data_IF_843280696340
#
_entry.id   IF_843280696340
#
_cell.length_a   1.000
_cell.length_b   1.000
_cell.length_c   1.000
_cell.angle_alpha   90.00
_cell.angle_beta   90.00
_cell.angle_gamma   90.00
#
_symmetry.space_group_name_H-M   'P 1'
#
loop_
_entity.id
_entity.type
_entity.pdbx_description
1 polymer ?
#
# COMPACT_ATOMS: atom_id res chain seq x y z
N UNK A 1 13.07 9.13 3.98
CA UNK A 1 12.83 8.85 4.90
C UNK A 1 13.80 9.69 6.09
N UNK A 2 14.63 9.79 6.26
CA UNK A 2 15.87 10.15 6.91
C UNK A 2 15.54 12.26 7.17
N UNK A 3 15.03 12.75 5.65
CA UNK A 3 15.04 14.17 5.81
C UNK A 3 13.76 14.20 6.67
N UNK A 4 12.55 13.15 6.34
CA UNK A 4 11.34 13.64 6.94
C UNK A 4 10.85 13.01 8.53
N UNK A 5 12.48 12.45 8.85
CA UNK A 5 11.92 12.08 10.03
C UNK A 5 11.03 10.82 10.13
N UNK A 6 10.95 10.13 9.84
CA UNK A 6 9.90 8.82 9.02
C UNK A 6 10.65 7.19 9.62
N UNK A 7 11.60 7.19 9.75
CA UNK A 7 12.71 6.26 10.48
C UNK A 7 11.82 5.95 12.10
N UNK A 8 11.28 5.06 12.40
CA UNK A 8 10.95 4.37 13.45
C UNK A 8 12.01 4.77 14.97
N UNK A 9 11.86 4.88 16.26
CA UNK A 9 13.07 5.06 16.80
C UNK A 9 14.10 3.32 17.24
N UNK A 10 15.31 3.16 17.16
CA UNK A 10 15.50 1.97 17.85
C UNK A 10 15.32 1.45 19.26
N UNK A 11 15.12 2.18 20.31
CA UNK A 11 15.00 2.10 20.91
C UNK A 11 13.85 3.10 21.65
N UNK A 12 13.51 2.88 23.14
CA UNK A 12 12.84 4.30 24.50
C UNK A 12 11.61 4.37 23.32
N UNK A 13 11.17 5.70 23.10
CA UNK A 13 9.81 6.16 23.08
C UNK A 13 10.20 7.62 21.83
N UNK A 14 9.25 7.73 20.96
CA UNK A 14 9.39 9.02 20.29
C UNK A 14 8.13 10.14 20.77
N UNK A 15 9.25 11.41 21.16
CA UNK A 15 8.85 12.73 21.96
C UNK A 15 8.09 13.41 20.90
N UNK A 16 8.18 13.00 19.36
CA UNK A 16 7.30 14.17 18.47
C UNK A 16 6.06 14.28 18.37
N UNK A 17 5.51 14.09 19.25
CA UNK A 17 4.00 14.78 18.75
C UNK A 17 3.47 15.98 19.22
N UNK A 18 3.07 16.69 18.35
CA UNK A 18 2.57 17.90 18.35
C UNK A 18 1.06 18.11 18.19
N UNK A 19 0.39 18.48 19.32
CA UNK A 19 -1.09 18.52 19.04
C UNK A 19 -1.75 19.49 17.98
N UNK A 20 -0.70 20.85 17.76
CA UNK A 20 -1.02 21.57 16.47
C UNK A 20 -0.70 21.14 15.20
N UNK A 21 -0.24 20.39 15.14
CA UNK A 21 -0.14 19.51 13.90
C UNK A 21 -1.26 18.90 12.72
N UNK A 22 -2.18 19.42 11.78
CA UNK A 22 -2.83 18.91 11.40
C UNK A 22 -2.25 17.19 10.60
N UNK A 23 -2.82 16.22 10.78
CA UNK A 23 -2.37 15.11 10.60
C UNK A 23 -3.76 14.96 8.86
N UNK A 24 -4.16 15.58 8.69
CA UNK A 24 -5.42 15.11 7.71
C UNK A 24 -4.57 14.75 6.63
N UNK A 25 -5.28 14.08 5.93
CA UNK A 25 -4.56 14.27 4.39
C UNK A 25 -4.78 14.75 3.21
N UNK A 26 -3.31 15.49 2.91
CA UNK A 26 -3.87 17.02 2.16
C UNK A 26 -4.53 16.53 0.68
N UNK A 27 -5.28 17.24 0.07
CA UNK A 27 -5.92 16.77 -0.95
C UNK A 27 -4.91 16.06 -2.06
N UNK A 28 -4.06 16.94 -2.46
CA UNK A 28 -2.96 16.41 -3.35
C UNK A 28 -2.20 15.06 -3.62
N UNK A 29 -2.07 14.56 -1.44
CA UNK A 29 -2.12 13.45 -1.74
C UNK A 29 -2.96 12.36 -1.53
N UNK A 30 -4.26 11.98 -1.45
CA UNK A 30 -4.93 11.81 -1.60
C UNK A 30 -5.65 11.62 -2.99
N UNK A 31 -5.73 12.75 -4.37
CA UNK A 31 -5.98 12.77 -5.54
C UNK A 31 -5.30 12.88 -6.40
N UNK A 32 -3.60 12.68 -6.04
CA UNK A 32 -2.70 12.37 -7.16
C UNK A 32 -1.62 11.31 -6.48
N UNK A 33 -0.80 12.23 -5.28
CA UNK A 33 0.48 11.39 -5.38
C UNK A 33 0.52 10.03 -4.62
N UNK A 34 -0.93 9.61 -3.85
CA UNK A 34 -0.71 8.42 -3.44
C UNK A 34 -0.84 7.19 -4.73
N UNK A 35 -1.18 8.01 -5.86
CA UNK A 35 -1.89 7.02 -6.58
C UNK A 35 -0.72 6.61 -7.99
N UNK A 36 0.34 7.05 -7.30
CA UNK A 36 1.80 6.79 -8.11
C UNK A 36 2.08 5.29 -8.24
N UNK A 37 1.39 4.11 -7.19
CA UNK A 37 1.19 3.00 -7.17
C UNK A 37 0.41 2.53 -8.48
N UNK A 38 -0.20 2.80 -8.81
CA UNK A 38 -0.71 2.89 -10.20
C UNK A 38 -0.02 2.01 -11.49
N UNK A 39 1.22 2.46 -11.44
CA UNK A 39 2.52 2.51 -12.23
C UNK A 39 3.03 1.38 -12.06
N UNK A 40 2.84 0.35 -10.80
CA UNK A 40 3.60 -0.48 -10.23
C UNK A 40 2.67 -2.23 -10.41
N UNK A 41 1.45 -1.55 -10.51
CA UNK A 41 0.23 -2.54 -10.58
C UNK A 41 0.73 -3.61 -12.31
N UNK A 42 1.00 -4.90 -11.93
CA UNK A 42 1.89 -5.55 -13.48
C UNK A 42 0.40 -6.13 -13.83
N UNK A 43 0.70 -5.94 -15.01
CA UNK A 43 -0.46 -6.68 -16.00
C UNK A 43 -0.94 -7.77 -15.85
N UNK A 44 0.26 -8.44 -15.72
CA UNK A 44 -0.11 -10.06 -15.12
C UNK A 44 0.21 -10.59 -13.94
N UNK A 45 -0.47 -11.64 -12.81
CA UNK A 45 0.27 -12.30 -11.66
C UNK A 45 0.31 -13.96 -12.05
N UNK A 46 1.51 -14.16 -12.35
CA UNK A 46 1.84 -15.82 -12.30
C UNK A 46 1.43 -16.08 -11.25
N UNK A 47 1.10 -17.70 -11.06
CA UNK A 47 0.86 -18.72 -10.03
C UNK A 47 2.50 -19.06 -10.07
N UNK A 48 2.79 -19.56 -8.64
CA UNK A 48 3.87 -19.97 -8.16
C UNK A 48 3.22 -21.39 -7.56
N UNK A 49 4.54 -22.35 -7.65
CA UNK A 49 3.84 -23.69 -6.95
C UNK A 49 5.04 -23.81 -6.02
N UNK A 50 4.94 -24.86 -5.33
CA UNK A 50 5.44 -24.58 -3.64
C UNK A 50 7.19 -24.74 -4.08
N UNK A 51 8.07 -24.62 -4.83
CA UNK A 51 8.90 -24.52 -5.11
C UNK A 51 9.25 -23.40 -5.54
N UNK A 52 8.77 -22.27 -5.89
CA UNK A 52 8.76 -20.84 -6.35
C UNK A 52 8.89 -21.19 -7.91
N UNK A 53 8.07 -21.79 -8.71
CA UNK A 53 7.88 -21.73 -10.29
C UNK A 53 6.85 -21.45 -10.64
N UNK A 54 6.90 -20.79 -11.91
CA UNK A 54 5.60 -20.34 -13.06
C UNK A 54 4.86 -21.54 -12.80
N UNK A 55 3.73 -21.75 -12.76
CA UNK A 55 2.99 -22.29 -12.78
C UNK A 55 1.54 -22.09 -13.93
N UNK A 56 0.95 -20.98 -13.90
CA UNK A 56 0.09 -20.60 -15.25
C UNK A 56 0.49 -18.94 -15.07
N UNK A 57 -0.05 -18.05 -15.96
CA UNK A 57 -0.12 -16.91 -16.14
C UNK A 57 -1.73 -16.33 -16.34
N UNK A 58 -1.94 -15.59 -15.31
CA UNK A 58 -3.05 -14.76 -15.40
C UNK A 58 -3.72 -13.60 -15.16
N UNK A 59 -4.11 -12.89 -16.36
CA UNK A 59 -4.00 -11.32 -16.48
C UNK A 59 -4.87 -10.63 -14.89
N UNK A 60 -4.38 -9.68 -14.65
CA UNK A 60 -5.06 -8.90 -13.40
C UNK A 60 -6.44 -8.71 -13.50
N UNK A 61 -7.21 -8.84 -15.24
CA UNK A 61 -8.36 -8.13 -15.70
C UNK A 61 -8.89 -8.73 -14.91
N UNK A 62 -9.06 -10.40 -15.07
CA UNK A 62 -9.65 -11.34 -14.50
C UNK A 62 -9.86 -11.76 -13.01
N UNK A 63 -9.70 -10.70 -12.29
CA UNK A 63 -8.72 -11.15 -10.79
C UNK A 63 -10.16 -9.62 -9.83
N UNK A 64 -10.40 -8.63 -11.01
CA UNK A 64 -11.28 -7.94 -10.28
C UNK A 64 -12.66 -8.41 -10.04
N UNK A 65 -13.19 -8.04 -8.97
CA UNK A 65 -14.32 -8.28 -7.93
C UNK A 65 -14.47 -9.75 -7.98
N UNK A 66 -13.50 -10.48 -7.77
CA UNK A 66 -13.60 -12.11 -8.30
C UNK A 66 -12.96 -12.72 -7.22
N UNK A 67 -13.56 -13.08 -6.10
CA UNK A 67 -12.97 -13.34 -4.74
C UNK A 67 -12.90 -14.95 -4.86
N UNK A 68 -13.50 -15.69 -5.91
CA UNK A 68 -13.61 -17.12 -5.72
C UNK A 68 -12.57 -18.08 -5.29
N UNK A 69 -11.33 -17.36 -5.79
CA UNK A 69 -10.06 -18.04 -5.93
C UNK A 69 -9.74 -18.34 -4.04
N UNK A 70 -9.78 -17.37 -3.85
CA UNK A 70 -9.74 -17.00 -2.04
C UNK A 70 -10.67 -18.13 -1.23
N UNK A 71 -11.65 -18.78 -1.92
CA UNK A 71 -12.78 -19.81 -1.31
C UNK A 71 -12.89 -21.07 -1.49
N UNK A 72 -11.39 -21.39 -2.10
CA UNK A 72 -10.82 -22.26 -2.84
C UNK A 72 -9.67 -23.25 -1.62
N UNK A 73 -9.34 -24.48 -1.39
CA UNK A 73 -8.44 -24.79 -0.04
C UNK A 73 -6.88 -24.38 -0.52
N UNK A 74 -6.39 -23.52 0.71
CA UNK A 74 -5.25 -22.79 0.44
C UNK A 74 -5.15 -21.94 -0.53
N UNK A 75 -6.67 -20.97 -0.68
CA UNK A 75 -6.46 -20.02 -1.44
C UNK A 75 -5.70 -18.81 -1.06
N UNK A 76 -5.61 -18.61 0.46
CA UNK A 76 -4.69 -17.45 0.50
C UNK A 76 -3.77 -17.22 0.72
N UNK A 77 -2.76 -18.36 0.72
CA UNK A 77 -1.60 -19.00 0.48
C UNK A 77 -0.72 -19.31 -0.68
N UNK A 78 -1.59 -19.39 -2.01
CA UNK A 78 -1.36 -19.12 -2.94
C UNK A 78 -1.80 -17.69 -3.29
N UNK A 79 -1.88 -16.78 -3.25
CA UNK A 79 -1.94 -15.28 -3.15
C UNK A 79 -0.88 -14.53 -2.79
N UNK A 80 -0.69 -15.28 -1.62
CA UNK A 80 0.67 -14.67 -0.73
C UNK A 80 1.96 -15.67 -0.91
N UNK A 81 1.98 -16.72 -1.77
CA UNK A 81 3.16 -16.93 -2.52
C UNK A 81 2.99 -16.37 -4.09
N UNK A 82 2.30 -15.49 -4.02
CA UNK A 82 2.63 -14.82 -5.70
C UNK A 82 3.25 -13.31 -4.87
N UNK A 83 2.43 -13.14 -3.83
CA UNK A 83 3.18 -11.65 -3.54
C UNK A 83 4.56 -11.53 -3.00
N UNK A 84 5.14 -12.55 -2.40
CA UNK A 84 6.48 -12.97 -2.45
C UNK A 84 7.47 -13.03 -3.50
N UNK A 85 6.53 -13.65 -4.51
CA UNK A 85 7.88 -13.79 -5.98
C UNK A 85 7.33 -13.11 -6.98
N UNK A 86 6.18 -12.67 -6.99
CA UNK A 86 6.30 -11.57 -8.31
C UNK A 86 6.49 -10.24 -8.02
N UNK A 87 7.63 -9.39 -9.10
CA UNK A 87 8.18 -8.63 -8.44
C UNK A 87 6.84 -7.92 -8.53
N UNK A 88 7.33 -5.87 -8.52
CA UNK A 88 6.32 -5.08 -9.18
C UNK A 88 6.74 -4.83 -10.77
N UNK A 89 6.01 -3.74 -11.00
CA UNK A 89 6.07 -3.22 -12.32
C UNK A 89 6.74 -2.26 -12.08
N UNK A 90 8.14 -2.07 -12.77
CA UNK A 90 9.23 -0.92 -12.15
C UNK A 90 8.33 0.32 -12.72
N UNK A 91 8.56 1.41 -11.60
CA UNK A 91 8.03 2.75 -11.38
C UNK A 91 8.55 3.42 -12.86
N UNK A 92 7.75 3.51 -14.60
CA UNK A 92 8.08 4.00 -15.20
C UNK A 92 6.70 5.36 -15.69
N UNK A 93 7.16 5.96 -16.44
CA UNK A 93 6.15 7.24 -16.69
C UNK A 93 4.77 6.76 -17.49
N UNK A 94 4.55 5.31 -17.25
CA UNK A 94 3.53 4.84 -18.19
C UNK A 94 2.63 3.63 -16.72
N UNK A 95 1.36 3.43 -17.12
CA UNK A 95 0.23 2.27 -16.15
C UNK A 95 0.08 1.46 -17.35
N UNK A 96 0.09 -0.11 -17.16
CA UNK A 96 -0.20 -1.10 -18.09
C UNK A 96 -1.21 -0.92 -18.93
N UNK A 97 -1.25 -1.64 -19.75
CA UNK A 97 -2.80 -1.58 -20.90
C UNK A 97 -3.99 -2.38 -20.22
N UNK A 98 -4.13 -2.89 -19.02
CA UNK A 98 -5.40 -3.51 -18.21
C UNK A 98 -5.65 -2.70 -17.67
N UNK A 99 -4.90 -1.56 -17.37
CA UNK A 99 -5.36 -0.85 -15.87
C UNK A 99 -5.61 0.74 -16.77
N UNK A 100 -5.08 0.83 -17.66
CA UNK A 100 -5.86 2.18 -18.84
C UNK A 100 -6.80 1.62 -19.93
N UNK A 101 -7.27 0.58 -20.05
CA UNK A 101 -8.22 0.36 -21.30
C UNK A 101 -9.19 -0.92 -20.74
N UNK A 102 -9.18 -1.16 -20.23
CA UNK A 102 -9.42 -2.85 -19.65
C UNK A 102 -9.99 -3.01 -18.04
N UNK A 103 -9.76 -1.73 -17.20
CA UNK A 103 -9.72 -1.99 -16.02
C UNK A 103 -11.46 -1.95 -15.71
N UNK A 104 -11.67 -3.02 -14.62
CA UNK A 104 -13.29 -3.34 -14.45
C UNK A 104 -13.76 -3.80 -15.98
N UNK A 105 -13.41 -4.47 -16.84
CA UNK A 105 -14.11 -4.92 -17.86
C UNK A 105 -14.80 -6.02 -17.73
N UNK A 106 -16.25 -6.03 -17.93
CA UNK A 106 -16.84 -7.43 -18.59
C UNK A 106 -16.62 -7.35 -19.75
N UNK A 107 -16.15 -9.16 -19.77
CA UNK A 107 -16.13 -9.97 -20.74
C UNK A 107 -17.34 -9.79 -21.90
N UNK A 108 -18.38 -9.60 -21.30
CA UNK A 108 -19.66 -9.38 -21.96
C UNK A 108 -20.41 -7.85 -22.72
N UNK A 109 -19.42 -6.98 -22.07
CA UNK A 109 -19.93 -5.32 -22.36
C UNK A 109 -18.48 -4.41 -22.99
N UNK A 110 -17.71 -4.95 -23.22
CA UNK A 110 -16.30 -4.72 -24.47
C UNK A 110 -15.95 -3.20 -23.84
N UNK A 111 -16.31 -2.40 -23.08
CA UNK A 111 -15.47 -1.16 -22.43
C UNK A 111 -14.57 -1.53 -21.28
N UNK A 112 -13.76 -1.32 -21.15
CA UNK A 112 -12.85 -0.60 -20.17
C UNK A 112 -12.84 0.45 -19.43
N UNK A 113 -12.61 0.60 -18.31
CA UNK A 113 -12.40 1.76 -17.24
C UNK A 113 -10.46 1.83 -18.01
N UNK A 114 -10.18 3.33 -18.07
CA UNK A 114 -8.66 3.85 -17.73
C UNK A 114 -8.44 4.67 -16.36
N UNK A 115 -7.94 4.14 -15.69
CA UNK A 115 -7.37 4.37 -14.35
C UNK A 115 -6.66 5.76 -14.30
N UNK A 116 -5.92 5.95 -15.53
CA UNK A 116 -5.05 7.09 -15.93
C UNK A 116 -5.61 8.39 -16.13
N UNK A 117 -6.16 8.03 -16.74
CA UNK A 117 -7.68 9.34 -17.04
C UNK A 117 -8.35 9.48 -15.65
N UNK A 118 -9.08 8.54 -15.06
CA UNK A 118 -9.73 9.08 -13.79
C UNK A 118 -8.90 9.86 -12.79
N UNK A 119 -7.70 9.42 -12.86
CA UNK A 119 -6.84 10.16 -11.84
C UNK A 119 -6.34 11.76 -12.16
N UNK A 120 -6.24 11.53 -13.50
CA UNK A 120 -6.28 12.83 -13.84
C UNK A 120 -7.28 13.82 -14.11
N UNK A 121 -8.55 13.38 -14.36
CA UNK A 121 -9.59 13.88 -14.17
C UNK A 121 -10.41 14.09 -12.82
N UNK A 122 -9.71 13.55 -11.65
CA UNK A 122 -10.28 13.19 -10.20
C UNK A 122 -9.28 14.78 -10.02
N UNK A 123 -8.36 14.40 -10.12
CA UNK A 123 -7.37 15.77 -10.03
C UNK A 123 -7.50 17.38 -10.30
N UNK A 124 -8.23 16.97 -11.26
CA UNK A 124 -9.01 18.51 -11.87
C UNK A 124 -10.18 18.46 -11.22
N UNK A 125 -10.96 17.84 -11.07
CA UNK A 125 -12.17 18.26 -10.70
C UNK A 125 -11.56 18.84 -8.41
N UNK A 126 -10.91 18.02 -8.05
CA UNK A 126 -10.16 18.54 -6.98
C UNK A 126 -9.76 19.64 -6.84
N UNK A 127 -10.07 20.90 -8.18
CA UNK A 127 -9.21 22.12 -7.97
C UNK A 127 -7.31 21.65 -7.93
N UNK A 128 -6.70 20.28 -8.33
CA UNK A 128 -5.51 20.78 -7.96
C UNK A 128 -4.47 22.01 -8.70
N UNK A 129 -3.96 22.64 -8.12
CA UNK A 129 -2.73 23.25 -8.81
C UNK A 129 -2.20 22.73 -9.99
N UNK A 130 -1.29 23.40 -11.26
CA UNK A 130 -0.42 22.16 -11.98
C UNK A 130 0.58 21.96 -11.03
N UNK A 131 1.27 20.55 -11.79
CA UNK A 131 2.46 20.21 -11.34
C UNK A 131 3.77 21.19 -10.79
N UNK A 132 3.73 22.23 -11.91
CA UNK A 132 4.94 23.76 -11.83
C UNK A 132 5.05 23.97 -10.20
N UNK A 133 3.20 24.06 -9.50
CA UNK A 133 3.16 25.14 -8.09
C UNK A 133 3.95 24.02 -7.47
N UNK A 134 3.39 22.52 -7.87
CA UNK A 134 4.07 21.81 -6.40
C UNK A 134 5.39 21.50 -6.38
N UNK A 135 6.07 21.43 -7.69
CA UNK A 135 7.26 21.89 -7.95
C UNK A 135 8.03 22.75 -6.85
N UNK A 136 7.63 23.63 -7.26
CA UNK A 136 8.15 25.37 -6.56
C UNK A 136 7.73 25.29 -4.97
N UNK A 137 6.20 24.49 -4.60
CA UNK A 137 6.27 24.28 -3.10
C UNK A 137 7.32 22.70 -2.35
N UNK A 138 7.77 22.27 -3.34
CA UNK A 138 8.73 21.33 -2.92
C UNK A 138 10.35 21.74 -3.02
N UNK A 139 10.53 22.89 -3.35
CA UNK A 139 11.83 23.50 -3.25
C UNK A 139 12.88 23.61 -4.40
N UNK A 140 11.71 22.72 -5.64
CA UNK A 140 12.78 22.56 -6.67
C UNK A 140 12.73 23.69 -7.73
N UNK A 141 14.03 24.25 -8.58
CA UNK A 141 13.60 25.45 -9.25
C UNK A 141 12.19 25.86 -10.51
N UNK A 142 12.02 27.13 -10.38
CA UNK A 142 10.75 27.10 -11.01
C UNK A 142 11.35 26.99 -12.86
N UNK A 143 10.31 26.24 -12.55
CA UNK A 143 10.40 26.35 -14.88
C UNK A 143 8.96 27.09 -15.33
N UNK A 144 9.76 27.80 -16.36
CA UNK A 144 8.96 28.62 -17.58
C UNK A 144 8.41 27.74 -18.88
N UNK A 145 9.22 26.64 -19.25
CA UNK A 145 9.46 26.06 -20.82
C UNK A 145 9.45 24.58 -20.14
N UNK A 146 9.28 23.74 -21.50
CA UNK A 146 9.43 22.52 -21.30
C UNK A 146 10.86 22.10 -21.14
N UNK A 147 11.51 22.93 -21.74
CA UNK A 147 12.80 22.43 -21.66
C UNK A 147 13.62 22.36 -20.45
N UNK A 148 12.98 23.39 -19.46
CA UNK A 148 13.81 23.37 -17.58
C UNK A 148 13.09 21.97 -17.10
N UNK A 149 12.68 21.09 -17.75
CA UNK A 149 12.07 19.88 -16.67
C UNK A 149 13.03 18.96 -17.34
N UNK A 150 14.19 19.04 -18.24
CA UNK A 150 15.28 18.18 -18.44
C UNK A 150 16.16 17.86 -16.99
N UNK A 151 15.82 19.12 -15.72
CA UNK A 151 16.43 18.53 -14.24
C UNK A 151 15.96 17.03 -13.99
N UNK A 152 14.94 16.60 -13.87
CA UNK A 152 14.11 15.55 -13.18
C UNK A 152 13.58 14.87 -13.75
N UNK A 153 13.44 14.79 -15.39
CA UNK A 153 12.77 13.83 -15.99
C UNK A 153 13.29 13.52 -17.81
N UNK A 154 13.40 12.26 -18.28
CA UNK A 154 14.45 12.19 -19.91
C UNK A 154 13.74 13.11 -20.97
N UNK A 155 14.42 13.50 -21.93
CA UNK A 155 13.79 14.11 -22.84
C UNK A 155 12.81 13.64 -23.96
N UNK A 156 12.92 12.34 -23.39
CA UNK A 156 11.25 11.55 -24.00
C UNK A 156 10.35 11.78 -23.28
N UNK A 157 9.77 11.82 -22.58
CA UNK A 157 8.82 12.58 -21.42
C UNK A 157 8.60 14.20 -21.78
N UNK A 158 9.60 14.45 -21.31
CA UNK A 158 9.50 16.05 -22.11
C UNK A 158 8.88 16.28 -23.59
N UNK A 159 9.33 15.34 -24.44
CA UNK A 159 8.93 15.50 -25.68
C UNK A 159 7.08 14.85 -25.69
N UNK A 160 6.67 13.73 -25.33
CA UNK A 160 5.37 13.64 -25.04
C UNK A 160 4.60 14.66 -24.01
N UNK A 161 5.24 15.74 -23.40
CA UNK A 161 4.43 16.66 -22.25
C UNK A 161 3.96 17.93 -23.62
N UNK A 162 5.10 18.30 -24.43
CA UNK A 162 4.97 19.57 -25.44
C UNK A 162 4.16 18.81 -26.20
N UNK A 163 3.59 17.14 -26.94
CA UNK A 163 2.48 16.99 -27.39
C UNK A 163 1.01 17.19 -27.13
N UNK A 164 1.00 17.43 -26.02
CA UNK A 164 -0.18 17.26 -25.18
C UNK A 164 -0.84 18.40 -24.30
N UNK A 165 0.60 19.07 -23.69
CA UNK A 165 -0.06 20.33 -23.52
C UNK A 165 0.12 21.69 -23.73
N UNK A 166 -0.09 22.44 -23.66
CA UNK A 166 0.27 23.86 -24.79
C UNK A 166 1.11 24.85 -23.82
N UNK A 167 0.78 24.62 -22.36
CA UNK A 167 2.06 25.11 -21.63
C UNK A 167 2.53 24.68 -20.67
N UNK A 168 4.06 24.40 -20.04
CA UNK A 168 4.45 23.84 -18.75
C UNK A 168 3.44 24.28 -17.57
N UNK A 169 2.48 24.51 -17.95
CA UNK A 169 1.91 25.73 -16.40
C UNK A 169 0.72 24.27 -16.40
N UNK A 170 0.10 24.11 -17.47
CA UNK A 170 -1.12 23.21 -17.54
C UNK A 170 -0.87 21.38 -17.29
N UNK A 171 0.26 21.05 -16.86
CA UNK A 171 0.96 19.82 -16.74
C UNK A 171 0.34 19.66 -15.24
N UNK A 172 -0.70 18.58 -15.41
CA UNK A 172 -1.48 18.12 -14.14
C UNK A 172 -0.64 17.23 -13.10
N UNK A 173 -0.62 17.67 -11.81
CA UNK A 173 0.50 17.04 -10.89
C UNK A 173 0.86 15.55 -10.92
N UNK A 174 -0.01 14.56 -11.32
CA UNK A 174 -0.52 13.42 -11.46
C UNK A 174 0.49 12.95 -12.66
N UNK A 175 0.30 13.42 -13.60
CA UNK A 175 1.45 13.51 -14.74
C UNK A 175 2.58 13.95 -14.75
N UNK A 176 2.63 14.95 -14.19
CA UNK A 176 4.09 15.62 -14.19
C UNK A 176 4.98 14.68 -12.92
N UNK A 177 4.35 14.40 -12.07
CA UNK A 177 5.27 14.12 -10.85
C UNK A 177 5.45 12.53 -10.96
N UNK A 178 4.87 11.77 -11.60
CA UNK A 178 4.65 10.40 -12.46
C UNK A 178 6.15 10.55 -13.73
N UNK A 179 5.85 11.43 -14.00
CA UNK A 179 7.04 11.53 -15.22
C UNK A 179 8.42 11.90 -15.14
N UNK A 180 8.72 12.42 -13.46
CA UNK A 180 9.89 12.59 -13.10
C UNK A 180 10.53 11.36 -12.74
N UNK A 181 12.08 11.44 -12.87
CA UNK A 181 13.08 10.44 -12.60
C UNK A 181 12.93 10.35 -11.37
N UNK A 182 12.76 8.55 -10.49
CA UNK A 182 13.13 8.46 -9.35
C UNK A 182 14.19 8.60 -8.56
N UNK A 183 14.18 9.24 -7.21
CA UNK A 183 15.12 9.47 -6.77
C UNK A 183 16.48 8.30 -6.39
N UNK A 184 17.16 8.41 -5.82
CA UNK A 184 18.57 7.48 -5.34
C UNK A 184 17.61 6.53 -4.22
N UNK A 185 17.29 5.08 -4.20
CA UNK A 185 16.87 4.27 -3.54
C UNK A 185 15.09 4.33 -3.20
N UNK A 186 14.61 4.93 -4.19
CA UNK A 186 13.32 5.42 -4.18
C UNK A 186 12.41 4.55 -5.63
N UNK A 187 11.09 4.28 -5.67
CA UNK A 187 10.71 4.27 -6.67
C UNK A 187 9.27 5.30 -7.41
N UNK A 188 9.90 6.83 -6.45
CA UNK A 188 9.66 8.16 -6.89
C UNK A 188 10.40 9.32 -7.28
N UNK A 189 9.86 10.57 -8.13
CA UNK A 189 10.56 11.19 -8.19
C UNK A 189 10.68 12.22 -7.26
N UNK A 190 11.18 13.43 -7.13
CA UNK A 190 11.93 14.15 -6.24
C UNK A 190 10.00 15.37 -5.54
N UNK A 191 9.09 15.07 -6.70
CA UNK A 191 8.06 15.91 -6.25
C UNK A 191 6.92 14.75 -5.30
N UNK A 192 6.70 13.82 -5.63
CA UNK A 192 5.79 12.78 -4.94
C UNK A 192 6.53 12.44 -4.02
N UNK A 193 8.24 12.56 -3.86
CA UNK A 193 8.82 12.33 -2.77
C UNK A 193 8.71 13.41 -1.07
N UNK A 194 8.56 14.56 -1.78
CA UNK A 194 8.28 15.68 -1.04
C UNK A 194 6.41 15.64 -0.48
N UNK A 195 5.85 15.25 -0.98
CA UNK A 195 4.15 15.33 -0.87
C UNK A 195 4.34 14.42 -0.08
N UNK A 196 4.47 12.98 -0.28
CA UNK A 196 4.20 11.71 0.79
C UNK A 196 5.34 11.91 1.94
N UNK A 197 6.52 12.47 1.66
CA UNK A 197 7.43 12.21 3.12
C UNK A 197 6.87 13.69 3.59
N UNK A 198 6.29 14.69 3.56
CA UNK A 198 5.45 15.35 4.15
C UNK A 198 4.19 15.11 4.94
N UNK A 199 3.62 14.32 4.07
CA UNK A 199 2.25 13.88 4.56
C UNK A 199 2.65 12.79 5.52
N UNK A 200 3.44 12.15 5.47
CA UNK A 200 3.84 10.85 6.90
C UNK A 200 4.65 11.82 7.74
N UNK A 201 5.14 12.44 7.43
CA UNK A 201 5.70 13.78 8.91
C UNK A 201 4.53 13.90 9.64
N UNK A 202 3.79 14.63 8.97
CA UNK A 202 2.52 15.24 9.71
C UNK A 202 1.67 13.71 10.69
N UNK A 203 1.24 12.50 9.63
CA UNK A 203 0.62 11.48 10.11
C UNK A 203 1.57 11.10 11.55
N UNK A 204 2.48 10.82 11.38
CA UNK A 204 3.55 10.62 12.61
C UNK A 204 2.86 11.60 14.09
N UNK A 205 3.61 12.83 13.57
CA UNK A 205 3.60 13.87 14.57
C UNK A 205 2.52 14.07 15.06
N UNK A 206 1.58 14.47 14.20
CA UNK A 206 -0.07 14.51 14.95
C UNK A 206 -0.97 13.38 15.49
N UNK A 207 -0.85 12.10 15.06
CA UNK A 207 -1.19 11.02 15.53
C UNK A 207 -0.83 11.26 17.28
N UNK A 208 -1.93 10.89 18.12
CA UNK A 208 -1.72 11.05 19.43
C UNK A 208 -1.64 9.76 20.13
N UNK A 209 -1.74 8.67 19.34
CA UNK A 209 -1.70 7.01 19.28
C UNK A 209 -0.63 6.22 18.41
N UNK A 210 0.45 7.27 17.86
CA UNK A 210 1.58 6.59 16.83
C UNK A 210 1.85 6.22 18.21
N UNK A 211 2.30 4.84 17.73
CA UNK A 211 2.68 3.79 19.05
C UNK A 211 3.98 3.56 19.66
N UNK A 212 4.89 4.86 19.22
CA UNK A 212 6.15 4.99 20.21
C UNK A 212 5.97 6.43 21.30
N UNK A 213 4.49 6.56 20.88
CA UNK A 213 4.10 7.94 22.03
C UNK A 213 4.74 7.80 23.07
N UNK A 214 4.96 8.22 24.04
CA UNK A 214 5.03 8.25 25.42
C UNK A 214 3.91 9.33 26.28
N UNK A 215 2.33 8.56 25.79
CA UNK A 215 1.33 9.84 26.01
C UNK A 215 0.65 8.90 26.78
N UNK A 216 0.60 8.54 27.96
CA UNK A 216 -0.33 8.00 28.70
C UNK A 216 -1.84 8.59 28.77
N UNK A 217 -2.96 7.64 28.73
CA UNK A 217 -2.70 6.39 29.08
C UNK A 217 -2.58 5.42 27.46
N UNK A 218 -2.31 6.12 26.70
CA UNK A 218 -2.43 4.96 25.62
C UNK A 218 -0.76 4.46 24.76
N UNK A 219 0.22 5.03 25.72
CA UNK A 219 1.60 4.55 25.27
C UNK A 219 1.95 3.32 25.77
N UNK A 220 2.58 2.58 24.96
CA UNK A 220 2.96 1.38 25.44
C UNK A 220 4.27 1.63 26.39
N UNK A 221 4.36 0.43 27.48
CA UNK A 221 5.43 0.27 27.75
C UNK A 221 6.71 -0.03 26.72
N UNK A 222 7.93 0.16 27.18
CA UNK A 222 9.49 0.06 26.80
C UNK A 222 9.73 -1.45 26.61
N UNK A 223 8.85 -2.38 27.26
CA UNK A 223 9.44 -3.65 27.34
C UNK A 223 8.03 -4.12 26.16
N UNK A 224 7.22 -3.39 26.16
CA UNK A 224 6.05 -3.51 24.88
C UNK A 224 6.54 -3.42 23.16
N UNK A 225 7.06 -2.04 22.93
CA UNK A 225 7.71 -1.51 22.44
C UNK A 225 8.72 -2.25 21.70
N UNK A 226 9.59 -2.87 22.60
CA UNK A 226 11.05 -3.61 21.91
C UNK A 226 10.21 -5.26 21.13
N UNK A 227 9.10 -5.53 21.82
CA UNK A 227 8.59 -6.58 21.36
C UNK A 227 7.65 -6.08 19.54
N UNK A 228 6.93 -4.92 20.01
CA UNK A 228 6.55 -4.03 18.62
C UNK A 228 7.54 -4.11 17.61
N UNK A 229 8.93 -3.49 17.92
CA UNK A 229 10.05 -3.42 16.84
C UNK A 229 10.96 -4.47 16.41
N UNK A 230 10.34 -6.00 17.01
CA UNK A 230 10.94 -7.07 15.91
C UNK A 230 10.38 -7.77 15.02
N UNK A 231 8.55 -7.29 15.31
CA UNK A 231 7.56 -8.00 13.99
C UNK A 231 8.22 -7.26 12.70
N UNK A 232 7.87 -8.47 11.53
CA UNK A 232 8.07 -7.70 10.17
C UNK A 232 7.05 -8.77 9.34
N UNK A 233 6.58 -8.06 8.15
CA UNK A 233 5.58 -8.16 7.83
C UNK A 233 5.87 -9.97 6.95
N UNK A 234 7.09 -10.64 6.79
CA UNK A 234 7.78 -11.66 6.50
C UNK A 234 7.00 -12.39 8.23
N UNK A 235 7.20 -12.02 9.17
CA UNK A 235 6.70 -12.89 10.76
C UNK A 235 4.87 -12.80 10.48
N UNK A 236 4.46 -11.36 10.51
CA UNK A 236 2.76 -11.15 9.88
C UNK A 236 2.24 -12.54 8.87
N UNK A 237 3.08 -12.74 8.01
CA UNK A 237 2.99 -14.35 6.81
C UNK A 237 2.92 -15.60 7.69
N UNK A 238 4.16 -15.71 8.24
CA UNK A 238 4.73 -16.76 8.48
C UNK A 238 3.78 -17.54 9.87
N UNK A 239 2.78 -16.43 10.26
CA UNK A 239 2.42 -16.63 11.78
C UNK A 239 0.32 -17.03 11.06
N UNK A 240 0.30 -16.49 10.21
CA UNK A 240 -1.28 -16.63 9.35
C UNK A 240 -1.51 -17.29 8.03
N UNK A 241 -0.52 -17.81 7.56
CA UNK A 241 -0.57 -18.67 6.31
C UNK A 241 -0.08 -20.10 6.74
N UNK A 242 -1.21 -21.14 6.03
CA UNK A 242 -1.51 -22.36 6.65
C UNK A 242 -0.05 -23.29 6.21
N UNK A 243 0.75 -23.03 4.90
CA UNK A 243 1.47 -23.42 3.98
C UNK A 243 2.94 -23.20 3.44
N UNK A 244 2.63 -21.84 3.78
CA UNK A 244 4.20 -21.44 3.75
C UNK A 244 5.22 -21.07 4.95
N UNK A 245 6.55 -22.07 4.61
CA UNK A 245 7.23 -22.43 5.60
C UNK A 245 8.07 -21.46 5.05
N UNK A 246 8.62 -21.02 4.32
CA UNK A 246 10.00 -20.29 3.86
C UNK A 246 9.58 -18.83 3.35
N UNK A 247 9.80 -17.61 3.68
CA UNK A 247 9.95 -16.23 3.57
C UNK A 247 10.90 -15.28 3.71
N UNK A 248 11.80 -14.70 2.23
CA UNK A 248 12.68 -13.68 2.93
C UNK A 248 12.34 -12.41 3.04
N UNK A 249 13.18 -12.22 4.51
CA UNK A 249 12.67 -11.19 5.71
C UNK A 249 12.26 -9.84 5.25
N UNK A 250 13.07 -9.45 3.92
CA UNK A 250 12.70 -8.09 4.08
C UNK A 250 11.92 -8.13 2.35
N UNK A 251 10.37 -8.38 2.98
CA UNK A 251 9.34 -9.07 1.76
C UNK A 251 8.68 -7.97 0.41
N UNK A 252 9.10 -6.85 1.12
CA UNK A 252 9.41 -5.65 -0.18
C UNK A 252 10.46 -5.08 -0.81
N UNK A 253 11.48 -6.43 -0.78
CA UNK A 253 12.56 -6.13 -1.60
C UNK A 253 12.95 -7.65 -2.03
N UNK A 254 13.53 -7.54 -3.54
CA UNK A 254 13.53 -8.99 -4.30
C UNK A 254 14.48 -9.87 -3.67
N UNK A 255 14.06 -11.12 -3.97
CA UNK A 255 14.53 -12.05 -3.59
C UNK A 255 16.12 -11.82 -3.65
N UNK A 256 17.18 -12.25 -2.78
CA UNK A 256 18.76 -12.40 -3.21
C UNK A 256 19.14 -13.15 -2.49
N UNK A 257 19.58 -14.17 -3.13
CA UNK A 257 20.90 -15.65 -2.25
C UNK A 257 21.56 -14.98 -1.37
N UNK A 258 22.29 -14.12 -1.15
CA UNK A 258 23.02 -13.31 -0.11
C UNK A 258 22.73 -12.47 1.09
N UNK A 259 21.79 -11.49 0.36
CA UNK A 259 21.36 -10.17 1.63
C UNK A 259 19.82 -10.49 1.76
N UNK A 260 18.85 -11.08 0.99
CA UNK A 260 17.60 -11.64 1.28
C UNK A 260 16.80 -12.91 1.01
N UNK A 261 17.96 -14.10 1.29
CA UNK A 261 17.59 -15.21 0.89
C UNK A 261 15.76 -16.16 1.73
N UNK A 262 15.29 -17.02 0.82
CA UNK A 262 14.16 -17.94 1.73
C UNK A 262 14.56 -18.45 2.62
N UNK A 263 14.21 -17.83 4.18
CA UNK A 263 13.96 -18.32 5.26
C UNK A 263 12.93 -18.93 5.78
N UNK A 264 13.64 -19.69 6.43
CA UNK A 264 12.64 -21.11 7.90
C UNK A 264 11.94 -19.80 8.38
N UNK A 265 10.29 -19.64 8.47
CA UNK A 265 9.64 -19.40 9.11
C UNK A 265 9.83 -19.66 10.98
N UNK A 266 10.55 -20.54 11.25
CA UNK A 266 10.55 -21.09 12.35
C UNK A 266 11.78 -20.73 13.13
N UNK A 267 12.91 -20.15 12.07
CA UNK A 267 14.03 -19.67 12.68
C UNK A 267 14.52 -18.48 13.40
N UNK A 268 15.65 -18.62 13.71
CA UNK A 268 15.85 -16.86 14.75
C UNK A 268 15.92 -15.49 13.85
N UNK A 269 15.81 -15.54 12.64
CA UNK A 269 15.99 -14.47 11.42
C UNK A 269 14.66 -14.28 11.37
N UNK A 270 13.95 -14.73 11.27
CA UNK A 270 12.37 -14.25 11.44
C UNK A 270 12.11 -13.77 13.07
N UNK A 271 12.41 -12.93 13.46
CA UNK A 271 11.77 -12.36 14.79
C UNK A 271 10.02 -12.93 15.17
N UNK A 272 10.00 -13.51 16.14
CA UNK A 272 8.91 -13.45 17.17
C UNK A 272 8.61 -12.34 17.74
N UNK A 273 7.30 -11.90 18.22
CA UNK A 273 7.03 -11.48 19.35
C UNK A 273 6.62 -11.83 20.51
N UNK A 274 7.21 -11.54 21.64
CA UNK A 274 6.40 -11.68 22.74
C UNK A 274 5.48 -11.07 23.33
N UNK A 275 4.01 -11.42 23.63
CA UNK A 275 3.20 -11.14 23.90
C UNK A 275 3.37 -11.08 25.69
N UNK A 276 4.18 -11.72 26.53
CA UNK A 276 4.33 -11.30 28.00
C UNK A 276 4.47 -9.98 28.58
N UNK A 277 4.73 -8.76 27.70
CA UNK A 277 4.26 -7.91 28.27
C UNK A 277 3.38 -7.14 28.26
N UNK A 278 2.26 -7.81 27.74
CA UNK A 278 1.01 -7.47 27.63
C UNK A 278 0.17 -8.27 28.74
N UNK A 279 0.91 -9.39 29.44
CA UNK A 279 0.41 -10.13 30.55
C UNK A 279 0.20 -8.58 31.86
N UNK A 280 -0.93 -8.83 32.21
CA UNK A 280 -1.48 -7.89 33.37
C UNK A 280 -1.51 -8.89 34.56
N UNK A 281 -0.90 -8.29 35.84
CA UNK A 281 -0.88 -9.16 37.35
C UNK A 281 -2.32 -9.00 37.76
N UNK A 282 -3.25 -8.00 37.26
CA UNK A 282 -4.62 -7.05 38.18
C UNK A 282 -5.73 -7.85 37.20
N UNK A 283 -6.28 -8.91 37.56
CA UNK A 283 -7.67 -9.17 36.81
C UNK A 283 -8.81 -8.28 36.39
N UNK A 284 -8.34 -7.35 36.55
CA UNK A 284 -9.83 -6.41 36.89
C UNK A 284 -10.92 -6.38 34.99
N UNK A 285 -9.95 -6.90 34.26
CA UNK A 285 -10.30 -7.40 33.21
C UNK A 285 -10.57 -9.01 32.84
N UNK A 286 -10.92 -9.78 33.93
CA UNK A 286 -11.43 -10.84 33.33
C UNK A 286 -12.40 -10.50 32.67
N UNK A 287 -12.28 -10.76 31.89
CA UNK A 287 -13.47 -11.38 30.21
C UNK A 287 -13.46 -12.93 30.67
N UNK A 288 -14.85 -12.99 31.36
CA UNK A 288 -15.57 -14.11 31.96
C UNK A 288 -15.60 -15.34 30.17
N UNK A 289 -14.84 -16.90 30.28
CA UNK A 289 -15.10 -17.41 29.23
C UNK A 289 -16.68 -17.53 29.19
N UNK A 290 -17.68 -17.57 29.55
CA UNK A 290 -18.70 -17.03 29.13
C UNK A 290 -19.42 -16.26 28.32
N UNK A 291 -18.65 -15.10 28.37
CA UNK A 291 -18.55 -13.55 27.72
C UNK A 291 -17.45 -13.93 26.63
N UNK A 292 -16.69 -14.79 26.64
CA UNK A 292 -15.57 -14.92 25.21
C UNK A 292 -16.67 -16.36 24.60
N UNK A 293 -17.67 -16.73 25.65
CA UNK A 293 -18.31 -17.87 24.32
C UNK A 293 -19.11 -17.26 24.02
N UNK A 294 -19.94 -16.26 24.41
CA UNK A 294 -20.91 -15.26 23.88
C UNK A 294 -20.61 -14.67 23.07
N UNK A 295 -19.72 -13.98 23.25
CA UNK A 295 -18.81 -12.84 21.69
C UNK A 295 -18.75 -13.81 20.70
N UNK A 296 -18.21 -15.11 21.06
CA UNK A 296 -18.11 -16.08 19.74
C UNK A 296 -18.83 -16.40 18.84
N UNK A 297 -20.31 -16.55 19.67
CA UNK A 297 -21.37 -17.38 19.79
C UNK A 297 -22.02 -15.82 18.86
N UNK A 298 -21.99 -14.75 19.12
CA UNK A 298 -22.52 -13.52 18.06
C UNK A 298 -21.90 -13.39 16.98
N UNK A 299 -20.67 -13.56 17.47
CA UNK A 299 -19.58 -13.58 15.78
C UNK A 299 -20.43 -14.26 14.84
N UNK A 300 -20.57 -15.27 15.07
CA UNK A 300 -21.03 -16.68 14.35
C UNK A 300 -22.31 -16.09 13.84
N UNK A 301 -23.53 -16.38 14.70
CA UNK A 301 -24.52 -16.05 14.02
C UNK A 301 -24.53 -14.61 13.47
N UNK A 302 -23.23 -13.29 13.56
CA UNK A 302 -24.07 -12.05 12.91
C UNK A 302 -23.31 -12.60 11.58
N UNK A 303 -21.88 -13.26 11.47
CA UNK A 303 -21.45 -14.47 9.79
C UNK A 303 -22.33 -15.10 9.32
N UNK A 304 -23.44 -15.54 10.12
CA UNK A 304 -24.52 -16.31 9.21
C UNK A 304 -25.16 -15.40 8.93
N UNK A 305 -25.83 -14.12 9.37
CA UNK A 305 -26.76 -13.03 9.08
C UNK A 305 -26.20 -12.73 7.79
N UNK A 306 -24.97 -12.41 8.29
CA UNK A 306 -24.82 -11.71 6.42
C UNK A 306 -24.79 -12.87 5.74
N UNK A 307 -23.95 -13.77 5.62
CA UNK A 307 -24.42 -15.26 5.06
C UNK A 307 -25.82 -15.44 4.11
N UNK A 308 -26.96 -15.09 5.12
CA UNK A 308 -28.03 -15.05 5.05
C UNK A 308 -28.99 -14.12 3.81
N UNK A 309 -28.49 -13.39 4.16
CA UNK A 309 -28.29 -11.69 3.31
C UNK A 309 -27.87 -11.43 2.22
N UNK A 310 -26.90 -12.14 2.11
CA UNK A 310 -26.13 -12.27 0.70
C UNK A 310 -26.92 -13.11 -0.36
N UNK A 311 -27.25 -14.18 0.13
CA UNK A 311 -27.87 -15.49 -0.58
C UNK A 311 -29.51 -15.04 -0.59
N UNK A 312 -29.64 -14.37 0.09
CA UNK A 312 -31.13 -13.53 -0.21
C UNK A 312 -30.63 -12.67 -1.20
N UNK A 313 -30.24 -11.59 -1.24
CA UNK A 313 -29.76 -10.22 -2.63
C UNK A 313 -29.43 -11.47 -3.91
N UNK A 314 -28.71 -12.55 -3.18
CA UNK A 314 -28.27 -13.47 -4.50
C UNK A 314 -29.35 -13.77 -5.15
N UNK A 315 -30.36 -14.47 -4.63
CA UNK A 315 -31.50 -15.48 -4.56
C UNK A 315 -32.53 -13.95 -5.35
N UNK A 316 -32.75 -12.95 -5.02
CA UNK A 316 -33.86 -11.92 -5.65
C UNK A 316 -33.22 -11.03 -6.64
N UNK A 317 -31.83 -11.33 -6.85
CA UNK A 317 -30.81 -10.38 -8.66
C UNK A 317 -31.54 -11.59 -9.63
N UNK A 318 -31.46 -13.20 -8.82
CA UNK A 318 -31.57 -13.88 -10.24
C UNK A 318 -32.91 -13.88 -10.69
N UNK A 319 -33.71 -13.78 -9.61
CA UNK A 319 -35.29 -13.55 -10.35
C UNK A 319 -35.95 -12.11 -10.78
N UNK A 320 -35.12 -10.90 -10.90
CA UNK A 320 -34.86 -9.95 -11.53
C UNK A 320 -34.54 -9.67 -13.04
N UNK A 321 -33.61 -11.18 -13.17
CA UNK A 321 -33.37 -10.94 -14.94
C UNK A 321 -34.13 -12.23 -15.40
#
# INVERSE_FOLDING_TARGET
MDQYGLQPQASGHFTGYDINVNSGIANSVAAAAMWFVASLIPKSLNMFDNAGRISTDKTIMSTFYAPFQLYEPGGLDKVLQRLLHAPAQREDEFINEVMTNHMFQDSNEGNGLDLAAQIIQHGRDHGLPGYIHWRLFCGLPSVTSFQELTDVMSLHVVSSFRKVYRNVSDIDLFTGALGETPTEGSVIGPTFGCLLGRQFHYLRRGDRYWYENDLPPSSFSKEQLHEIRKTSLARIICNNADNIREVQPLVFLDKDPFLNAMTACTGAVIGHMDLTPWSTSNPHFIVSGTLLADSVAWAKRDVHKILQQEMELWEQRMFAL
#
